data_IF_298540699577
#
_entry.id   IF_298540699577
#
_cell.length_a   1.000
_cell.length_b   1.000
_cell.length_c   1.000
_cell.angle_alpha   90.00
_cell.angle_beta   90.00
_cell.angle_gamma   90.00
#
_symmetry.space_group_name_H-M   'P 1'
#
loop_
_entity.id
_entity.type
_entity.pdbx_description
1 polymer ?
#
# COMPACT_ATOMS: atom_id res chain seq x y z
N UNK A 1 -39.98 -39.65 -7.69
CA UNK A 1 -38.94 -38.46 -6.44
C UNK A 1 -37.49 -37.66 -7.38
N UNK A 2 -37.73 -36.53 -7.22
CA UNK A 2 -37.10 -35.34 -8.34
C UNK A 2 -36.35 -35.18 -7.42
N UNK A 3 -35.17 -34.95 -7.04
CA UNK A 3 -34.45 -34.12 -6.19
C UNK A 3 -34.06 -33.15 -6.75
N UNK A 4 -33.97 -32.09 -6.67
CA UNK A 4 -33.63 -30.79 -6.69
C UNK A 4 -32.57 -30.55 -5.68
N UNK A 5 -31.18 -30.46 -6.41
CA UNK A 5 -30.00 -29.49 -5.73
C UNK A 5 -29.92 -28.33 -6.05
N UNK A 6 -30.60 -27.76 -4.81
CA UNK A 6 -30.38 -25.91 -5.08
C UNK A 6 -28.74 -26.03 -4.26
N UNK A 7 -27.74 -25.12 -5.69
CA UNK A 7 -26.81 -24.85 -5.53
C UNK A 7 -27.11 -23.83 -4.88
N UNK A 8 -26.46 -23.53 -3.87
CA UNK A 8 -26.14 -21.92 -2.73
C UNK A 8 -25.07 -21.44 -4.11
N UNK A 9 -25.68 -20.08 -4.13
CA UNK A 9 -24.21 -19.24 -4.89
C UNK A 9 -23.56 -18.32 -3.30
N UNK A 10 -22.95 -19.15 -2.81
CA UNK A 10 -22.43 -18.25 -1.58
C UNK A 10 -21.10 -17.23 -2.76
N UNK A 11 -21.97 -15.66 -2.52
CA UNK A 11 -21.60 -15.00 -2.73
C UNK A 11 -19.76 -14.34 -1.90
N UNK A 12 -18.73 -14.78 -2.65
CA UNK A 12 -17.65 -14.11 -2.00
C UNK A 12 -17.47 -12.54 -1.46
N UNK A 13 -18.30 -11.89 -0.46
CA UNK A 13 -18.02 -10.28 -0.09
C UNK A 13 -16.70 -10.26 0.12
N UNK A 14 -15.54 -10.18 -1.13
CA UNK A 14 -14.09 -9.58 -0.82
C UNK A 14 -13.95 -8.46 -0.38
N UNK A 15 -14.20 -8.74 0.64
CA UNK A 15 -13.63 -7.17 1.95
C UNK A 15 -12.25 -7.28 1.44
N UNK A 16 -11.51 -5.92 1.00
CA UNK A 16 -10.19 -5.62 0.55
C UNK A 16 -9.77 -5.20 1.17
N UNK A 17 -8.67 -5.62 1.85
CA UNK A 17 -8.01 -5.69 3.09
C UNK A 17 -6.43 -4.78 2.94
N UNK A 18 -5.99 -4.37 3.94
CA UNK A 18 -4.56 -4.09 4.05
C UNK A 18 -3.49 -4.65 3.20
N UNK A 19 -2.58 -4.29 2.16
CA UNK A 19 -1.80 -4.83 1.49
C UNK A 19 -0.47 -4.48 2.06
N UNK A 20 0.22 -5.71 2.15
CA UNK A 20 1.58 -5.54 2.85
C UNK A 20 2.74 -5.30 1.25
N UNK A 21 3.69 -4.54 2.03
CA UNK A 21 4.31 -3.82 0.76
C UNK A 21 6.11 -4.23 1.48
N UNK A 22 6.64 -4.77 0.56
CA UNK A 22 7.84 -4.98 1.34
C UNK A 22 8.96 -4.70 -0.32
N UNK A 23 10.24 -4.15 -0.51
CA UNK A 23 11.37 -4.00 -1.16
C UNK A 23 12.49 -4.11 -0.07
N UNK A 24 13.09 -4.70 -0.79
CA UNK A 24 14.64 -4.48 -0.48
C UNK A 24 15.67 -4.08 -1.31
N UNK A 25 16.65 -3.26 -1.02
CA UNK A 25 17.24 -2.21 -2.30
C UNK A 25 19.09 -2.41 -1.62
N UNK A 26 19.70 -2.95 -2.28
CA UNK A 26 21.33 -3.06 -1.93
C UNK A 26 22.09 -1.74 -2.21
N UNK A 27 22.69 -1.46 -1.12
CA UNK A 27 23.38 0.07 -0.93
C UNK A 27 25.37 0.01 -0.75
N UNK A 28 25.53 0.75 -1.37
CA UNK A 28 27.13 1.20 -1.50
C UNK A 28 27.38 1.89 -0.04
N UNK A 29 28.70 1.82 0.43
CA UNK A 29 28.93 2.41 1.51
C UNK A 29 28.88 3.48 0.95
N UNK A 30 28.52 4.95 2.31
CA UNK A 30 28.70 6.66 1.67
C UNK A 30 27.56 6.82 0.92
N UNK A 31 26.31 6.25 0.41
CA UNK A 31 25.53 6.55 -0.42
C UNK A 31 24.37 7.29 0.51
N UNK A 32 24.05 8.63 -0.08
CA UNK A 32 22.88 9.40 0.39
C UNK A 32 21.53 8.39 -0.04
N UNK A 33 20.53 8.41 1.01
CA UNK A 33 19.43 8.20 0.75
C UNK A 33 18.51 9.44 0.69
N UNK A 34 17.55 9.34 -0.32
CA UNK A 34 16.07 10.46 -0.36
C UNK A 34 14.79 9.72 -0.31
N UNK A 35 13.97 10.03 0.33
CA UNK A 35 13.18 9.08 0.87
C UNK A 35 11.83 9.93 0.66
N UNK A 36 10.54 9.90 0.01
CA UNK A 36 9.46 10.57 -0.47
C UNK A 36 8.89 9.83 -0.26
N UNK A 37 7.26 10.29 -0.12
CA UNK A 37 6.32 9.07 0.68
C UNK A 37 5.15 10.23 0.64
N UNK A 38 4.11 10.28 -0.59
CA UNK A 38 3.51 11.11 -0.85
C UNK A 38 2.27 11.23 0.59
N UNK A 39 2.12 10.20 0.95
CA UNK A 39 0.91 10.07 1.80
C UNK A 39 1.29 9.15 3.21
N UNK A 40 2.38 9.62 3.74
CA UNK A 40 2.42 8.83 5.12
C UNK A 40 1.46 8.81 6.64
N UNK A 41 1.14 7.89 6.97
CA UNK A 41 0.42 7.92 8.27
C UNK A 41 1.82 7.76 9.42
N UNK A 42 2.95 6.87 9.02
CA UNK A 42 3.82 6.51 10.53
C UNK A 42 5.33 6.11 9.49
N UNK A 43 6.29 6.76 9.73
CA UNK A 43 7.62 6.26 9.21
C UNK A 43 8.29 5.82 10.19
N UNK A 44 8.86 4.97 10.33
CA UNK A 44 9.91 4.88 11.29
C UNK A 44 11.01 4.28 10.60
N UNK A 45 12.22 5.10 11.54
CA UNK A 45 13.48 4.51 10.62
C UNK A 45 14.84 3.95 11.71
N UNK A 46 15.05 2.53 11.44
CA UNK A 46 15.91 2.07 12.40
C UNK A 46 17.39 1.86 11.36
N UNK A 47 18.89 1.40 12.12
CA UNK A 47 19.68 1.10 11.46
C UNK A 47 19.58 -0.75 11.92
N UNK A 48 20.75 -1.33 10.90
CA UNK A 48 21.33 -2.79 11.14
C UNK A 48 22.11 -3.01 10.29
N UNK A 49 22.87 -4.04 10.60
CA UNK A 49 24.12 -4.95 10.15
C UNK A 49 24.28 -4.94 8.62
N UNK A 50 23.16 -4.76 7.61
CA UNK A 50 23.35 -5.33 6.37
C UNK A 50 23.65 -4.00 5.74
N UNK A 51 24.33 -4.26 4.20
CA UNK A 51 24.36 -3.31 3.20
C UNK A 51 23.42 -3.22 2.56
N UNK A 52 22.20 -3.01 3.07
CA UNK A 52 21.04 -2.95 2.40
C UNK A 52 19.58 -2.12 3.19
N UNK A 53 18.38 -1.55 2.66
CA UNK A 53 17.71 -0.40 3.04
C UNK A 53 16.80 -2.27 2.44
N UNK A 54 16.00 -2.21 3.71
CA UNK A 54 14.77 -2.86 3.96
C UNK A 54 13.63 -2.17 3.52
N UNK A 55 12.58 -1.94 3.16
CA UNK A 55 11.07 -1.18 3.17
C UNK A 55 10.45 -2.23 4.11
N UNK A 56 9.70 -2.09 4.64
CA UNK A 56 8.15 -3.22 4.86
C UNK A 56 7.12 -2.30 5.54
N UNK A 57 6.02 -2.21 5.15
CA UNK A 57 4.97 -1.07 5.25
C UNK A 57 3.61 -2.16 5.32
N UNK A 58 2.19 -1.23 5.15
CA UNK A 58 1.00 -1.38 5.04
C UNK A 58 0.20 -0.23 3.97
N UNK A 59 -0.42 -0.82 3.02
CA UNK A 59 -1.16 0.09 2.40
C UNK A 59 -2.54 0.01 2.48
N UNK A 60 -3.31 0.84 2.57
CA UNK A 60 -4.97 0.84 2.71
C UNK A 60 -5.54 1.85 1.86
N UNK A 61 -5.51 1.71 0.83
CA UNK A 61 -6.76 2.88 -0.50
C UNK A 61 -7.79 2.24 -0.07
N UNK A 62 -8.61 3.02 0.31
CA UNK A 62 -10.43 2.58 0.13
C UNK A 62 -10.65 1.54 0.48
N UNK A 63 -10.52 1.35 1.72
CA UNK A 63 -10.15 -0.05 2.48
C UNK A 63 -9.90 -0.94 1.43
N UNK A 64 -8.87 -0.91 0.99
CA UNK A 64 -8.29 -1.92 0.41
C UNK A 64 -8.75 -2.00 -0.99
N UNK A 65 -9.48 -1.75 -1.51
CA UNK A 65 -10.45 -1.93 -2.89
C UNK A 65 -8.95 -1.26 -3.76
N UNK A 66 -7.76 -0.04 -3.51
CA UNK A 66 -7.47 0.40 -4.90
C UNK A 66 -5.79 0.61 -4.31
N UNK A 67 -5.36 -0.65 -3.03
CA UNK A 67 -4.15 -0.90 -3.17
C UNK A 67 -3.21 -1.33 -3.87
N UNK A 68 -3.52 -1.70 -5.28
CA UNK A 68 -2.62 -2.19 -6.66
C UNK A 68 -2.26 -0.47 -7.19
N UNK A 69 -3.20 0.68 -6.73
CA UNK A 69 -2.45 1.84 -7.60
C UNK A 69 -1.30 2.06 -6.63
N UNK A 70 -0.72 1.62 -4.98
CA UNK A 70 0.35 2.20 -4.43
C UNK A 70 1.68 1.51 -5.46
N UNK A 71 2.68 2.36 -5.48
CA UNK A 71 4.20 1.95 -5.87
C UNK A 71 5.07 2.23 -5.15
N UNK A 72 6.13 1.27 -4.97
CA UNK A 72 7.56 1.27 -4.50
C UNK A 72 7.90 1.45 -5.16
N UNK A 73 8.65 2.59 -6.00
CA UNK A 73 9.59 2.76 -6.97
C UNK A 73 11.08 3.28 -5.72
N UNK A 74 12.52 2.85 -6.57
CA UNK A 74 13.66 3.20 -6.25
C UNK A 74 14.75 2.86 -7.46
N UNK A 75 15.38 4.17 -7.28
CA UNK A 75 16.37 4.28 -8.20
C UNK A 75 17.80 4.64 -7.90
N UNK A 76 18.59 4.55 -8.68
CA UNK A 76 20.12 4.99 -7.68
C UNK A 76 20.35 6.08 -8.87
N UNK A 77 20.45 7.49 -8.50
CA UNK A 77 21.48 8.92 -9.50
C UNK A 77 22.30 9.27 -8.47
N UNK A 78 23.81 8.80 -9.60
CA UNK A 78 24.40 8.73 -9.02
C UNK A 78 24.90 8.41 -7.09
N UNK A 79 25.33 8.64 -6.42
CA UNK A 79 25.69 8.74 -4.88
C UNK A 79 24.14 8.70 -4.54
N UNK A 80 23.25 8.94 -4.40
CA UNK A 80 21.89 8.95 -4.22
C UNK A 80 21.22 7.71 -4.32
N UNK A 81 20.52 7.15 -3.37
CA UNK A 81 19.46 6.22 -3.59
C UNK A 81 18.07 7.03 -3.61
N UNK A 82 17.23 7.12 -4.61
CA UNK A 82 16.19 7.61 -4.01
C UNK A 82 14.70 6.66 -4.31
N UNK A 83 13.81 6.65 -3.10
CA UNK A 83 12.97 5.91 -3.05
C UNK A 83 11.61 6.50 -2.68
N UNK A 84 10.92 6.11 -3.26
CA UNK A 84 9.14 6.85 -3.39
C UNK A 84 8.00 5.73 -3.45
N UNK A 85 7.60 6.19 -2.48
CA UNK A 85 5.70 5.94 -2.27
C UNK A 85 4.96 7.09 -2.96
N UNK A 86 4.06 6.08 -3.33
CA UNK A 86 3.02 7.56 -4.14
C UNK A 86 2.16 6.41 -5.34
N UNK A 87 0.55 7.04 -5.71
CA UNK A 87 0.09 6.41 -5.37
C UNK A 87 -0.18 6.62 -7.26
N UNK A 88 0.04 5.89 -8.27
CA UNK A 88 -0.14 6.03 -9.60
C UNK A 88 -1.57 6.43 -10.24
N UNK A 89 -1.66 7.17 -10.97
CA UNK A 89 -3.10 7.36 -11.64
C UNK A 89 -4.27 8.09 -10.31
N UNK A 90 -3.73 8.78 -9.66
CA UNK A 90 -4.36 8.95 -8.42
C UNK A 90 -6.03 9.73 -8.84
N UNK A 91 -5.56 10.28 -9.91
CA UNK A 91 -7.24 11.34 -10.38
C UNK A 91 -8.44 10.28 -10.92
N UNK A 92 -7.86 9.07 -11.56
CA UNK A 92 -8.24 7.81 -11.94
C UNK A 92 -9.17 7.04 -11.12
N UNK A 93 -8.60 7.20 -9.64
CA UNK A 93 -9.20 6.63 -8.43
C UNK A 93 -10.62 6.73 -7.82
N UNK A 94 -11.41 6.11 -7.70
CA UNK A 94 -12.91 6.70 -7.10
C UNK A 94 -12.88 7.49 -5.92
N UNK A 95 -13.28 8.50 -6.16
CA UNK A 95 -13.57 9.65 -4.99
C UNK A 95 -14.36 9.59 -3.87
N UNK A 96 -14.06 8.99 -2.72
CA UNK A 96 -15.35 8.40 -1.82
C UNK A 96 -15.20 9.61 -0.75
N UNK A 97 -16.64 10.01 -0.21
CA UNK A 97 -16.76 11.08 0.64
C UNK A 97 -16.80 10.19 2.00
N UNK A 98 -15.47 10.14 3.21
CA UNK A 98 -15.89 9.88 4.19
C UNK A 98 -16.25 10.41 5.40
N UNK A 99 -17.79 10.48 5.72
CA UNK A 99 -17.92 11.52 6.89
C UNK A 99 -18.28 10.52 8.40
N UNK A 100 -17.55 10.96 8.80
CA UNK A 100 -17.31 10.30 10.61
C UNK A 100 -18.76 11.33 11.43
N UNK A 101 -19.36 10.25 11.73
CA UNK A 101 -20.24 10.87 12.74
C UNK A 101 -20.27 9.41 13.71
N UNK A 102 -20.65 10.12 15.13
CA UNK A 102 -20.76 8.96 16.23
C UNK A 102 -19.82 8.15 16.45
N UNK A 103 -18.99 8.39 15.97
CA UNK A 103 -17.78 6.86 15.30
C UNK A 103 -18.25 5.86 14.44
N UNK A 104 -18.98 6.33 13.64
CA UNK A 104 -19.60 5.74 12.70
C UNK A 104 -18.86 6.03 10.91
N UNK A 105 -18.61 5.34 10.75
CA UNK A 105 -17.81 5.69 9.06
C UNK A 105 -18.56 5.64 8.02
N UNK A 106 -19.12 6.68 7.35
CA UNK A 106 -20.27 6.52 6.58
C UNK A 106 -19.51 6.65 4.90
N UNK A 107 -19.85 5.86 3.53
CA UNK A 107 -19.00 6.35 2.55
C UNK A 107 -19.92 6.84 1.78
N UNK A 108 -20.03 8.11 0.59
CA UNK A 108 -21.04 8.38 -0.33
C UNK A 108 -20.08 8.71 -1.43
#
# INVERSE_FOLDING_TARGET
MRTIVILSLITCCDFAQAQNVSKTIPVQPNQKIFMHFDFPELIKVSTWDKNAISIEGTVDINDGENNDAFVLDSKANGNTVEIKGFIKNMDELPKRMMVIRDNKKNYF
#
